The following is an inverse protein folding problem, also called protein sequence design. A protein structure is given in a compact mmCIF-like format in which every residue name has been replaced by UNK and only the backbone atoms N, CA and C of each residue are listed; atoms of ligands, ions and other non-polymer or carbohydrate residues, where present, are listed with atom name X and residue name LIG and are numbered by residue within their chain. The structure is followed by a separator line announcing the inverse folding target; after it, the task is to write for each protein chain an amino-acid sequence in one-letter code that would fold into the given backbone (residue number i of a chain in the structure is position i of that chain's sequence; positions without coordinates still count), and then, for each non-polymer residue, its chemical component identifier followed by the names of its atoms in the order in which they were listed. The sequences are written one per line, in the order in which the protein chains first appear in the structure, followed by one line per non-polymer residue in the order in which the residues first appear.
data_IF_957259149107
#
_entry.id   IF_957259149107
#
_cell.length_a   1.000
_cell.length_b   1.000
_cell.length_c   1.000
_cell.angle_alpha   90.00
_cell.angle_beta   90.00
_cell.angle_gamma   90.00
#
_symmetry.space_group_name_H-M   'P 1'
#
loop_
_entity.id
_entity.type
_entity.pdbx_description
1 polymer ?
#
# COMPACT_ATOMS: atom_id res chain seq x y z
N UNK A 1 26.47 13.61 9.11
CA UNK A 1 25.38 12.43 9.23
C UNK A 1 24.77 12.23 8.35
N UNK A 2 24.37 10.94 8.82
CA UNK A 2 24.37 9.85 7.61
C UNK A 2 22.39 10.37 6.95
N UNK A 3 22.10 10.46 5.88
CA UNK A 3 20.48 10.51 5.80
C UNK A 3 19.77 9.27 5.67
N UNK A 4 19.18 9.11 6.08
CA UNK A 4 18.07 7.88 5.76
C UNK A 4 17.40 8.13 4.39
N UNK A 5 18.22 7.28 3.51
CA UNK A 5 17.99 7.36 2.26
C UNK A 5 16.50 6.42 1.66
N UNK A 6 15.60 6.91 0.95
CA UNK A 6 14.42 6.50 0.61
C UNK A 6 14.64 5.93 -0.68
N UNK A 7 14.36 4.77 -1.04
CA UNK A 7 14.68 3.78 -2.22
C UNK A 7 12.89 4.26 -3.21
N UNK A 8 13.20 4.14 -4.50
CA UNK A 8 12.02 3.79 -5.57
C UNK A 8 11.54 2.05 -5.32
N UNK A 9 10.95 1.81 -5.26
CA UNK A 9 11.03 0.26 -5.12
C UNK A 9 11.56 -0.30 -6.09
N UNK A 10 11.64 -0.09 -7.36
CA UNK A 10 13.02 -0.32 -8.50
C UNK A 10 13.92 -0.10 -8.44
N UNK A 11 14.60 0.30 -7.44
CA UNK A 11 15.66 0.37 -7.14
C UNK A 11 16.67 -0.26 -6.59
N UNK A 12 15.97 -1.56 -5.62
CA UNK A 12 16.69 -2.41 -4.84
C UNK A 12 16.64 -3.23 -5.11
N UNK A 13 17.22 -4.00 -4.58
CA UNK A 13 18.37 -5.58 -5.03
C UNK A 13 17.18 -6.40 -4.76
N UNK A 14 15.90 -6.36 -3.31
CA UNK A 14 15.00 -7.01 -3.45
C UNK A 14 13.81 -6.23 -2.75
N UNK A 15 12.81 -6.37 -3.32
CA UNK A 15 11.56 -6.03 -2.84
C UNK A 15 10.99 -6.60 -1.57
N UNK A 16 10.13 -5.41 -1.14
CA UNK A 16 9.45 -5.76 0.07
C UNK A 16 8.79 -6.70 0.02
N UNK A 17 8.57 -7.77 1.00
CA UNK A 17 8.00 -9.22 0.60
C UNK A 17 7.10 -9.64 2.28
N UNK A 18 5.73 -9.86 2.04
CA UNK A 18 4.96 -10.31 2.78
C UNK A 18 5.70 -11.50 3.36
N UNK A 19 5.38 -11.90 4.59
CA UNK A 19 5.49 -13.41 4.65
C UNK A 19 5.19 -14.66 3.39
N UNK A 20 3.94 -14.45 3.52
CA UNK A 20 2.72 -15.56 2.83
C UNK A 20 3.67 -15.48 1.32
N UNK A 21 4.22 -14.03 0.39
CA UNK A 21 4.82 -14.01 -0.18
C UNK A 21 6.37 -14.36 -0.41
N UNK A 22 6.81 -15.29 0.17
CA UNK A 22 8.11 -15.92 0.07
C UNK A 22 9.02 -17.05 -0.94
N UNK A 23 8.25 -17.40 -1.19
CA UNK A 23 8.36 -18.33 -2.36
C UNK A 23 8.68 -17.95 -3.67
N UNK A 24 8.48 -16.79 -4.10
CA UNK A 24 8.47 -16.21 -5.33
C UNK A 24 10.28 -16.04 -5.85
N UNK A 25 10.19 -16.53 -7.09
CA UNK A 25 11.94 -16.71 -7.68
C UNK A 25 12.24 -15.27 -8.46
N UNK A 26 11.85 -14.73 -8.47
CA UNK A 26 11.86 -13.27 -9.29
C UNK A 26 11.47 -11.96 -8.66
N UNK A 27 11.63 -11.23 -9.04
CA UNK A 27 11.55 -9.75 -8.79
C UNK A 27 10.08 -9.07 -9.27
N UNK A 28 9.70 -9.62 -10.56
CA UNK A 28 8.30 -9.39 -10.88
C UNK A 28 6.60 -10.06 -9.69
N UNK A 29 7.29 -11.42 -10.03
CA UNK A 29 6.61 -12.21 -8.77
C UNK A 29 6.08 -11.47 -7.48
N UNK A 30 7.88 -11.35 -6.87
CA UNK A 30 7.54 -10.86 -5.35
C UNK A 30 6.65 -9.02 -5.78
N UNK A 31 6.86 -8.81 -6.96
CA UNK A 31 5.93 -7.54 -6.69
C UNK A 31 4.47 -7.47 -6.82
N UNK A 32 3.75 -8.66 -7.92
CA UNK A 32 2.59 -8.93 -7.98
C UNK A 32 2.16 -9.42 -6.34
N UNK A 33 2.75 -10.14 -5.90
CA UNK A 33 2.49 -11.24 -4.42
C UNK A 33 2.00 -9.75 -3.58
N UNK A 34 2.96 -8.70 -3.65
CA UNK A 34 3.11 -7.46 -2.35
C UNK A 34 2.07 -7.14 -3.13
N UNK A 35 1.75 -6.34 -3.77
CA UNK A 35 0.42 -5.69 -4.11
C UNK A 35 -0.68 -6.28 -4.46
N UNK A 36 -0.92 -7.43 -4.98
CA UNK A 36 -2.35 -8.49 -4.50
C UNK A 36 -2.41 -8.53 -3.17
N UNK A 37 -1.61 -8.74 -2.27
CA UNK A 37 -1.78 -8.96 -0.89
C UNK A 37 -2.21 -7.77 -0.09
N UNK A 38 -1.79 -6.57 -0.29
CA UNK A 38 -2.18 -5.07 -0.02
C UNK A 38 -3.80 -4.58 -0.68
N UNK A 39 -3.63 -4.95 -1.75
CA UNK A 39 -4.84 -4.57 -2.19
C UNK A 39 -6.26 -5.74 -1.62
N UNK A 40 -5.99 -6.77 -1.82
CA UNK A 40 -6.88 -7.69 -1.38
C UNK A 40 -7.11 -7.53 0.16
N UNK A 41 -6.41 -7.25 0.94
CA UNK A 41 -6.25 -6.50 1.77
C UNK A 41 -7.39 -5.75 2.31
N UNK A 42 -6.88 -4.56 1.68
CA UNK A 42 -7.58 -3.37 2.03
C UNK A 42 -9.08 -3.41 1.38
N UNK A 43 -9.25 -3.78 -0.26
CA UNK A 43 -10.36 -4.58 -0.52
C UNK A 43 -11.24 -5.19 0.63
N UNK A 44 -11.11 -6.30 1.09
CA UNK A 44 -11.94 -6.43 2.04
C UNK A 44 -12.07 -5.71 3.18
N UNK A 45 -11.08 -5.17 3.67
CA UNK A 45 -11.98 -3.66 4.51
C UNK A 45 -12.79 -3.07 4.27
N UNK A 46 -12.51 -2.37 3.42
CA UNK A 46 -13.56 -1.86 2.75
C UNK A 46 -14.95 -2.32 3.11
N UNK A 47 -15.14 -3.75 2.45
CA UNK A 47 -16.19 -4.21 2.31
C UNK A 47 -16.73 -4.49 3.88
N UNK A 48 -16.45 -4.63 4.98
CA UNK A 48 -16.87 -4.30 6.45
C UNK A 48 -17.26 -3.23 6.47
N UNK A 49 -16.95 -2.27 6.08
CA UNK A 49 -17.20 -0.51 6.18
C UNK A 49 -18.90 -0.26 5.76
N UNK A 50 -19.23 0.56 6.62
CA UNK A 50 -20.68 1.12 6.20
C UNK A 50 -20.51 2.93 5.68
N UNK A 51 -20.10 2.30 4.69
CA UNK A 51 -19.77 3.87 3.39
C UNK A 51 -20.97 4.00 3.10
N UNK A 52 -21.65 5.48 3.52
CA UNK A 52 -23.07 5.64 2.38
C UNK A 52 -22.89 7.04 1.71
N UNK A 53 -22.76 6.77 0.37
CA UNK A 53 -22.78 8.31 -0.47
C UNK A 53 -24.27 8.70 -0.85
N UNK A 54 -24.03 9.73 -1.58
CA UNK A 54 -25.34 10.35 -2.25
C UNK A 54 -24.96 10.03 -3.17
N UNK A 55 -23.93 10.09 -3.73
CA UNK A 55 -23.52 10.00 -5.28
C UNK A 55 -22.71 8.97 -5.64
N UNK A 56 -23.00 7.85 -6.55
CA UNK A 56 -21.99 6.75 -7.00
C UNK A 56 -20.67 7.44 -7.37
N UNK A 57 -19.68 6.82 -6.21
CA UNK A 57 -17.95 6.90 -6.51
C UNK A 57 -17.69 5.66 -7.63
N UNK A 58 -16.83 6.16 -8.08
CA UNK A 58 -16.17 4.90 -9.01
C UNK A 58 -14.46 5.62 -9.44
N UNK A 59 -13.67 5.64 -8.56
CA UNK A 59 -12.15 6.10 -9.07
C UNK A 59 -11.33 5.03 -8.64
N UNK A 60 -10.09 5.43 -9.24
CA UNK A 60 -8.67 4.71 -9.23
C UNK A 60 -8.37 5.69 -8.20
N UNK A 61 -7.99 5.31 -6.97
CA UNK A 61 -7.12 6.10 -6.25
C UNK A 61 -5.68 5.58 -5.70
N UNK A 62 -4.99 6.32 -6.13
CA UNK A 62 -3.69 6.22 -5.72
C UNK A 62 -2.95 6.75 -4.79
N UNK A 63 -2.21 5.29 -3.51
CA UNK A 63 -2.03 5.53 -2.63
C UNK A 63 -0.30 5.73 -2.44
N UNK A 64 0.15 6.31 -2.36
CA UNK A 64 1.82 6.45 -1.64
C UNK A 64 2.07 5.90 -0.15
N UNK A 65 2.51 4.77 -0.64
CA UNK A 65 3.24 4.00 0.74
C UNK A 65 4.80 3.66 1.05
N UNK A 66 4.74 4.02 1.92
CA UNK A 66 6.36 3.86 2.48
C UNK A 66 6.68 2.50 3.25
N UNK A 67 7.10 1.97 2.78
CA UNK A 67 8.15 0.75 4.13
C UNK A 67 8.88 1.07 4.72
N UNK A 68 9.05 1.06 5.70
CA UNK A 68 9.94 1.88 6.66
C UNK A 68 11.49 0.29 6.44
N UNK A 69 12.82 -0.06 7.15
CA UNK A 69 13.83 -0.28 7.04
C UNK A 69 13.16 -1.40 8.18
N UNK A 70 12.46 -1.14 9.21
CA UNK A 70 11.92 -2.32 10.34
C UNK A 70 10.94 -2.92 9.47
N UNK A 71 10.33 -3.43 7.89
CA UNK A 71 9.15 -3.42 7.81
C UNK A 71 7.98 -3.14 8.18
N UNK A 72 8.04 -1.99 8.79
CA UNK A 72 6.48 -1.51 9.22
C UNK A 72 6.10 -0.57 7.86
N UNK A 73 4.56 -0.45 7.66
CA UNK A 73 4.31 0.40 6.29
C UNK A 73 3.11 1.07 6.45
N UNK A 74 3.18 2.26 5.67
CA UNK A 74 2.32 3.26 6.21
C UNK A 74 1.79 3.99 5.13
N UNK A 75 0.65 4.69 5.17
CA UNK A 75 0.54 5.68 3.72
C UNK A 75 0.67 7.13 3.98
N UNK A 76 1.02 7.72 2.97
CA UNK A 76 1.69 9.14 3.36
C UNK A 76 1.23 10.28 2.56
N UNK A 77 0.10 9.53 1.19
CA UNK A 77 0.02 10.39 0.43
C UNK A 77 -1.27 9.62 -0.21
N UNK A 78 -2.34 10.48 -0.40
CA UNK A 78 -3.78 9.67 -1.05
C UNK A 78 -3.81 10.72 -2.11
N UNK A 79 -4.36 10.37 -3.66
CA UNK A 79 -4.70 11.16 -4.58
C UNK A 79 -6.25 10.69 -5.14
N UNK A 80 -6.98 11.40 -5.50
CA UNK A 80 -7.85 11.12 -5.37
C UNK A 80 -9.02 12.06 -6.41
N UNK A 81 -9.98 11.64 -6.81
CA UNK A 81 -10.84 13.09 -7.14
C UNK A 81 -11.59 13.25 -6.46
N UNK A 82 -11.76 15.03 -6.55
CA UNK A 82 -12.66 15.89 -5.98
C UNK A 82 -14.13 15.27 -5.19
N UNK A 83 -15.05 14.57 -6.16
CA UNK A 83 -16.50 14.14 -5.79
C UNK A 83 -16.06 12.71 -4.70
N UNK A 84 -14.46 12.10 -5.06
CA UNK A 84 -14.23 10.99 -4.11
C UNK A 84 -14.08 11.68 -2.57
N UNK A 85 -13.58 12.43 -2.39
CA UNK A 85 -13.32 13.12 -1.11
C UNK A 85 -15.00 14.19 -0.26
N UNK A 86 -15.44 14.42 -1.64
CA UNK A 86 -16.41 15.36 -0.81
C UNK A 86 -17.34 13.93 -0.30
N UNK A 87 -17.90 12.83 -1.13
CA UNK A 87 -18.21 11.36 -0.99
C UNK A 87 -17.74 11.02 0.86
N UNK A 88 -16.64 10.61 0.77
CA UNK A 88 -15.86 9.93 1.59
C UNK A 88 -15.28 10.57 2.27
N UNK A 89 -15.50 11.73 3.00
CA UNK A 89 -14.53 12.28 3.87
C UNK A 89 -13.72 11.90 4.96
N UNK A 90 -14.19 10.78 5.32
CA UNK A 90 -13.17 9.59 6.52
C UNK A 90 -11.98 8.51 5.52
N UNK A 91 -12.04 8.96 4.01
CA UNK A 91 -11.61 7.79 3.37
C UNK A 91 -10.20 7.30 3.78
N UNK A 92 -9.63 8.61 4.21
CA UNK A 92 -8.01 8.37 4.78
C UNK A 92 -7.83 7.78 5.82
N UNK A 93 -8.87 7.71 7.18
CA UNK A 93 -8.79 7.18 8.43
C UNK A 93 -9.16 5.48 7.89
N UNK A 94 -10.20 5.24 6.92
CA UNK A 94 -10.18 3.88 6.19
C UNK A 94 -9.51 3.33 6.18
N UNK A 95 -8.53 4.03 4.95
CA UNK A 95 -7.64 3.65 4.71
C UNK A 95 -6.18 3.09 5.75
N UNK A 96 -5.76 4.44 6.62
CA UNK A 96 -4.89 3.91 7.46
C UNK A 96 -5.24 2.72 8.68
N UNK A 97 -6.74 2.65 8.94
CA UNK A 97 -7.12 1.46 9.21
C UNK A 97 -7.01 0.17 9.08
N UNK A 98 -7.26 0.20 7.45
CA UNK A 98 -7.04 -1.23 6.25
C UNK A 98 -5.50 -1.82 6.70
N UNK A 99 -4.61 -0.77 7.13
CA UNK A 99 -3.67 -1.69 7.00
C UNK A 99 -3.07 -2.26 8.27
N UNK A 100 -4.36 -2.30 9.31
CA UNK A 100 -3.67 -3.33 10.52
C UNK A 100 -4.25 -4.91 10.08
N UNK A 101 -3.39 -5.51 10.60
CA UNK A 101 -3.80 -6.79 10.58
C UNK A 101 -3.05 -7.73 9.17
N UNK A 102 -2.11 -6.68 8.84
CA UNK A 102 -1.59 -7.06 7.64
C UNK A 102 -0.22 -8.19 7.87
N UNK A 103 0.02 -9.38 6.79
CA UNK A 103 0.85 -10.70 7.36
C UNK A 103 2.27 -9.67 7.76
N UNK A 104 3.21 -10.27 7.91
CA UNK A 104 4.62 -9.74 8.33
C UNK A 104 5.15 -9.17 7.06
N UNK A 105 5.87 -8.38 7.62
CA UNK A 105 6.25 -7.49 5.77
C UNK A 105 7.60 -7.53 6.12
N UNK A 106 8.41 -7.96 5.51
CA UNK A 106 9.83 -8.00 5.68
C UNK A 106 10.66 -6.73 4.50
N UNK A 107 11.26 -6.19 4.92
CA UNK A 107 11.97 -4.71 4.48
C UNK A 107 12.97 -5.05 2.78
N UNK A 108 12.99 -4.27 2.09
CA UNK A 108 13.81 -4.06 1.28
C UNK A 108 15.06 -4.12 1.43
N UNK A 109 15.71 -4.47 0.56
CA UNK A 109 17.53 -4.95 0.87
C UNK A 109 18.05 -4.25 -0.25
N UNK A 110 19.21 -3.56 -0.24
CA UNK A 110 20.20 -2.80 -1.07
C UNK A 110 21.25 -2.88 -0.31
N UNK A 111 22.43 -3.68 -0.93
CA UNK A 111 23.39 -3.97 -1.00
C UNK A 111 23.71 -5.03 0.31
N UNK A 112 22.86 -5.44 0.53
CA UNK A 112 22.65 -6.36 1.95
C UNK A 112 22.02 -5.76 2.82
N UNK A 113 21.51 -4.52 2.92
CA UNK A 113 21.38 -3.71 4.15
C UNK A 113 19.47 -3.75 3.64
N UNK A 114 18.77 -3.59 5.17
CA UNK A 114 17.50 -2.75 5.26
C UNK A 114 17.49 -1.87 4.50
N UNK A 115 16.41 -1.23 3.80
CA UNK A 115 16.57 -0.14 3.92
C UNK A 115 14.80 0.11 3.45
N UNK A 116 14.64 1.73 3.67
CA UNK A 116 13.34 2.20 3.19
C UNK A 116 13.02 2.41 1.69
N UNK A 117 11.43 2.07 1.76
CA UNK A 117 11.32 2.10 -0.14
C UNK A 117 9.83 3.44 -0.02
N UNK A 118 9.46 3.71 -0.84
CA UNK A 118 8.10 3.79 -1.44
C UNK A 118 7.68 3.33 -2.58
N UNK A 119 6.60 3.17 -2.58
CA UNK A 119 5.90 2.94 -4.23
C UNK A 119 4.49 3.33 -3.62
N UNK A 120 3.77 3.30 -5.11
CA UNK A 120 2.58 3.45 -5.10
C UNK A 120 1.76 2.49 -5.82
N UNK A 121 0.56 2.66 -5.30
CA UNK A 121 -0.03 1.24 -5.41
C UNK A 121 -1.82 2.07 -6.03
N UNK A 122 -2.38 1.89 -7.48
CA UNK A 122 -3.80 2.03 -7.58
C UNK A 122 -4.77 0.72 -6.52
N UNK A 123 -5.94 2.03 -6.45
CA UNK A 123 -6.95 0.91 -5.51
C UNK A 123 -7.64 1.52 -6.23
N UNK A 124 -8.89 0.56 -7.26
CA UNK A 124 -10.10 0.57 -7.74
C UNK A 124 -11.34 0.86 -6.86
N UNK A 125 -11.78 1.52 -6.46
CA UNK A 125 -12.82 2.02 -5.32
C UNK A 125 -14.31 2.22 -5.96
N UNK A 126 -15.34 1.60 -5.32
CA UNK A 126 -16.78 2.15 -6.31
C UNK A 126 -17.56 1.28 -4.99
N UNK A 127 -18.54 2.37 -5.13
CA UNK A 127 -19.06 2.57 -3.68
C UNK A 127 -20.43 3.14 -4.54
N UNK A 128 -21.88 2.72 -4.22
CA UNK A 128 -23.29 2.97 -4.81
C UNK A 128 -23.94 3.68 -3.76
#
# INVERSE_FOLDING_TARGET
MEELKTFNWNEVDRYPNFENCTDSINFQDNKNCFEHTITTHISKYFSTQNIIVTQTVSDTILIDLLVSKNGEIKIFQTQTHELTKQQIPELDSILKSSLEGLPKLYPAIKRSQQVQTVFQLPIILKVD
#
